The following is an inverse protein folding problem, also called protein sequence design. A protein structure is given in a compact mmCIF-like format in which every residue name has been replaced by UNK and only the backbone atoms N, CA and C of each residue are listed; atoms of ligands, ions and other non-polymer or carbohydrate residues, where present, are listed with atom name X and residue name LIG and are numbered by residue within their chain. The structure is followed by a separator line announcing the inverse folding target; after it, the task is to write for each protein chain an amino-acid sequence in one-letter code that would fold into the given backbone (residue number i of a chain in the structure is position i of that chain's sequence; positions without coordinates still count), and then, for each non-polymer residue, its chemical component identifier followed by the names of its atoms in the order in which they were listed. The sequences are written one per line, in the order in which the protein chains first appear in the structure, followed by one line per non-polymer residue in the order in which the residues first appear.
data_IF_481980801875
#
_entry.id   IF_481980801875
#
_cell.length_a   1.000
_cell.length_b   1.000
_cell.length_c   1.000
_cell.angle_alpha   90.00
_cell.angle_beta   90.00
_cell.angle_gamma   90.00
#
_symmetry.space_group_name_H-M   'P 1'
#
loop_
_entity.id
_entity.type
_entity.pdbx_description
1 polymer ?
#
# COMPACT_ATOMS: atom_id res chain seq x y z
N UNK A 1 -10.00 -9.91 -9.84
CA UNK A 1 -9.42 -11.15 -9.69
C UNK A 1 -7.71 -11.15 -10.27
N UNK A 2 -6.99 -11.70 -10.13
CA UNK A 2 -5.95 -11.64 -10.94
C UNK A 2 -5.34 -12.93 -11.30
N UNK A 3 -5.46 -12.59 -13.17
CA UNK A 3 -4.73 -13.83 -13.76
C UNK A 3 -3.15 -13.66 -14.64
N UNK A 4 -2.82 -14.28 -14.75
CA UNK A 4 -1.28 -14.14 -15.92
C UNK A 4 -1.65 -14.45 -17.47
N UNK A 5 -1.67 -13.50 -18.16
CA UNK A 5 -2.13 -13.66 -19.40
C UNK A 5 -1.99 -14.29 -20.59
N UNK A 6 -3.00 -14.72 -21.07
CA UNK A 6 -3.25 -15.81 -21.79
C UNK A 6 -4.41 -16.76 -21.24
N UNK A 7 -4.90 -16.60 -19.93
CA UNK A 7 -5.27 -17.67 -19.42
C UNK A 7 -6.01 -17.14 -18.82
N UNK A 8 -7.26 -16.02 -19.89
CA UNK A 8 -8.28 -15.38 -19.12
C UNK A 8 -9.84 -15.94 -18.74
N UNK A 9 -9.09 -17.78 -19.06
CA UNK A 9 -10.56 -18.88 -18.91
C UNK A 9 -10.02 -19.33 -17.85
N UNK A 10 -8.88 -19.73 -17.33
CA UNK A 10 -8.05 -20.52 -16.34
C UNK A 10 -8.33 -19.76 -15.07
N UNK A 11 -8.35 -20.54 -14.15
CA UNK A 11 -8.63 -20.76 -12.49
C UNK A 11 -7.52 -18.95 -12.24
N UNK A 12 -8.49 -18.03 -11.62
CA UNK A 12 -7.32 -16.80 -11.27
C UNK A 12 -6.58 -17.01 -9.54
N UNK A 13 -5.38 -16.29 -10.15
CA UNK A 13 -4.10 -16.47 -9.12
C UNK A 13 -4.90 -16.27 -8.17
N UNK A 14 -5.59 -15.34 -7.90
CA UNK A 14 -6.46 -14.68 -6.69
C UNK A 14 -7.95 -14.37 -7.20
N UNK A 15 -8.90 -15.11 -6.44
CA UNK A 15 -10.34 -14.47 -6.80
C UNK A 15 -11.11 -13.78 -5.43
N UNK A 16 -12.45 -13.07 -5.64
CA UNK A 16 -12.28 -12.50 -4.32
C UNK A 16 -12.18 -11.50 -3.34
N UNK A 17 -11.15 -10.41 -3.88
CA UNK A 17 -10.14 -9.62 -3.26
C UNK A 17 -11.20 -8.11 -3.31
N UNK A 18 -11.44 -7.66 -2.05
CA UNK A 18 -12.42 -6.45 -1.74
C UNK A 18 -11.31 -5.48 -1.62
N UNK A 19 -11.69 -4.26 -1.82
CA UNK A 19 -11.36 -3.60 -1.64
C UNK A 19 -10.84 -3.27 -0.28
N UNK A 20 -9.24 -2.66 0.10
CA UNK A 20 -8.85 -2.82 1.39
C UNK A 20 -8.10 -3.89 2.09
N UNK A 21 -8.06 -5.01 1.10
CA UNK A 21 -7.91 -6.29 1.47
C UNK A 21 -6.56 -6.54 0.94
N UNK A 22 -5.46 -7.60 1.13
CA UNK A 22 -4.65 -7.85 0.36
C UNK A 22 -5.14 -9.51 0.52
N UNK A 23 -4.71 -10.31 -0.64
CA UNK A 23 -4.22 -11.55 -1.01
C UNK A 23 -3.05 -12.17 -0.32
N UNK A 24 -3.37 -14.19 -0.29
CA UNK A 24 -2.32 -14.75 0.31
C UNK A 24 -1.09 -14.64 -0.56
N UNK A 25 0.02 -15.56 -0.41
CA UNK A 25 1.25 -15.76 -1.69
C UNK A 25 1.13 -16.81 -2.32
N UNK A 26 1.23 -16.61 -3.92
CA UNK A 26 1.80 -17.94 -4.18
C UNK A 26 3.19 -18.04 -5.07
N UNK A 27 3.77 -18.93 -5.07
CA UNK A 27 5.20 -19.20 -5.76
C UNK A 27 5.14 -19.34 -7.12
N UNK A 28 5.73 -18.79 -7.68
CA UNK A 28 5.78 -18.10 -9.56
C UNK A 28 7.12 -18.69 -9.36
N UNK A 29 7.63 -19.00 -11.08
CA UNK A 29 8.57 -19.25 -11.87
C UNK A 29 9.48 -17.71 -11.73
N UNK A 30 10.66 -17.24 -11.97
CA UNK A 30 10.98 -16.29 -12.34
C UNK A 30 10.96 -16.32 -13.66
N UNK A 31 10.48 -14.99 -13.90
CA UNK A 31 10.16 -14.90 -15.40
C UNK A 31 9.40 -13.43 -15.39
N UNK A 32 9.88 -12.40 -16.97
CA UNK A 32 8.23 -11.56 -17.34
C UNK A 32 6.67 -12.34 -17.05
N UNK A 33 6.45 -11.57 -16.40
CA UNK A 33 4.61 -11.76 -16.52
C UNK A 33 3.96 -11.13 -16.94
N UNK A 34 2.78 -11.06 -17.50
CA UNK A 34 1.63 -9.74 -17.68
C UNK A 34 0.83 -10.47 -16.62
N UNK A 35 0.16 -9.25 -15.75
CA UNK A 35 -0.92 -9.71 -14.87
C UNK A 35 -2.76 -8.88 -15.27
N UNK A 36 -3.32 -9.82 -15.52
CA UNK A 36 -4.76 -9.17 -15.73
C UNK A 36 -5.63 -9.14 -14.61
N UNK A 37 -5.72 -7.79 -14.17
CA UNK A 37 -6.99 -7.58 -13.50
C UNK A 37 -8.11 -7.46 -13.50
N UNK A 38 -9.06 -8.26 -13.12
CA UNK A 38 -10.85 -8.17 -13.69
C UNK A 38 -11.34 -7.56 -12.67
N UNK A 39 -12.74 -7.44 -12.64
CA UNK A 39 -14.05 -7.44 -11.75
C UNK A 39 -14.41 -8.81 -11.43
N UNK A 40 -14.50 -8.85 -10.09
CA UNK A 40 -15.24 -10.28 -10.22
C UNK A 40 -16.34 -10.80 -10.95
N UNK A 41 -16.36 -11.90 -11.76
CA UNK A 41 -16.76 -12.71 -12.47
C UNK A 41 -17.47 -11.72 -13.58
N UNK A 42 -16.74 -11.42 -13.70
CA UNK A 42 -16.48 -10.55 -15.24
C UNK A 42 -15.09 -10.63 -16.25
N UNK A 43 -14.37 -11.62 -16.05
CA UNK A 43 -13.21 -12.02 -16.49
C UNK A 43 -12.72 -11.45 -17.84
N UNK A 44 -14.34 -10.95 -18.66
CA UNK A 44 -14.10 -10.26 -20.47
C UNK A 44 -13.40 -8.88 -20.10
N UNK A 45 -13.68 -8.24 -18.89
CA UNK A 45 -13.14 -6.72 -18.60
C UNK A 45 -12.05 -6.66 -17.98
N UNK A 46 -11.01 -6.03 -18.38
CA UNK A 46 -10.02 -5.13 -17.40
C UNK A 46 -10.18 -3.80 -16.83
N UNK A 47 -9.87 -4.01 -15.55
CA UNK A 47 -9.72 -3.15 -15.02
C UNK A 47 -8.13 -2.11 -14.71
N UNK A 48 -7.23 -3.52 -14.90
CA UNK A 48 -5.79 -3.05 -15.22
C UNK A 48 -5.00 -4.23 -16.02
N UNK A 49 -4.24 -3.78 -16.56
CA UNK A 49 -3.19 -4.65 -16.74
C UNK A 49 -1.63 -4.77 -16.82
N UNK A 50 -0.56 -5.29 -15.82
CA UNK A 50 0.39 -4.80 -15.31
C UNK A 50 1.95 -6.18 -15.87
N UNK A 51 2.44 -5.43 -16.27
CA UNK A 51 4.06 -6.41 -16.81
C UNK A 51 4.77 -6.33 -15.98
N UNK A 52 4.93 -7.34 -15.26
CA UNK A 52 6.09 -7.61 -13.77
C UNK A 52 7.24 -8.18 -14.34
N UNK A 53 8.51 -7.83 -13.56
CA UNK A 53 9.73 -8.80 -13.98
C UNK A 53 9.70 -9.33 -12.47
N UNK A 54 9.89 -10.72 -12.06
CA UNK A 54 10.40 -11.54 -11.37
C UNK A 54 11.37 -11.78 -11.26
N UNK A 55 11.90 -12.15 -10.24
CA UNK A 55 13.49 -12.38 -10.08
C UNK A 55 13.48 -14.04 -8.62
N UNK A 56 14.48 -14.61 -9.29
CA UNK A 56 14.71 -16.02 -8.04
C UNK A 56 14.92 -15.44 -6.74
N UNK A 57 14.19 -15.97 -5.59
CA UNK A 57 14.55 -15.80 -4.49
C UNK A 57 13.89 -14.19 -3.98
N UNK A 58 12.88 -13.78 -4.69
CA UNK A 58 12.14 -12.39 -3.96
C UNK A 58 10.81 -12.80 -3.98
N UNK A 59 10.21 -12.24 -2.99
CA UNK A 59 8.72 -11.96 -2.76
C UNK A 59 8.37 -10.55 -3.22
N UNK A 60 7.47 -10.70 -3.03
CA UNK A 60 6.44 -9.53 -4.09
C UNK A 60 5.52 -8.69 -3.97
N UNK A 61 5.28 -7.47 -3.61
CA UNK A 61 3.68 -7.01 -3.28
C UNK A 61 3.36 -6.44 -4.34
N UNK A 62 2.41 -6.08 -5.34
CA UNK A 62 1.78 -5.72 -5.74
C UNK A 62 0.82 -4.93 -5.60
N UNK A 63 0.77 -3.36 -5.73
CA UNK A 63 -0.21 -2.42 -5.22
C UNK A 63 -0.31 -2.14 -6.19
N UNK A 64 -2.27 -2.28 -6.28
CA UNK A 64 -2.96 -1.77 -6.81
C UNK A 64 -4.11 -0.58 -6.18
N UNK A 65 -3.95 0.47 -6.59
CA UNK A 65 -5.17 1.71 -6.08
C UNK A 65 -4.91 2.58 -7.58
N UNK A 66 -6.19 3.52 -7.07
CA UNK A 66 -6.35 4.15 -8.31
C UNK A 66 -8.25 4.66 -8.00
N UNK A 67 -8.90 5.29 -8.99
CA UNK A 67 -10.29 5.39 -9.67
C UNK A 67 -10.59 4.42 -10.62
N UNK A 68 -11.92 4.19 -9.72
CA UNK A 68 -12.76 2.88 -10.67
C UNK A 68 -12.84 3.36 -12.19
N UNK A 69 -11.86 2.44 -13.07
CA UNK A 69 -11.45 2.33 -14.55
C UNK A 69 -10.22 2.90 -14.60
N UNK A 70 -9.57 3.41 -13.66
CA UNK A 70 -8.02 3.66 -13.41
C UNK A 70 -7.51 3.31 -12.81
N UNK A 71 -6.81 1.85 -12.71
CA UNK A 71 -6.18 1.40 -11.44
C UNK A 71 -4.12 1.42 -12.24
N UNK A 72 -3.99 1.90 -10.91
CA UNK A 72 -1.91 1.56 -11.23
C UNK A 72 -1.59 1.03 -10.47
N UNK A 73 -0.54 -0.09 -10.82
CA UNK A 73 0.52 -1.11 -10.50
C UNK A 73 1.56 -0.65 -9.66
N UNK A 74 1.47 -0.83 -8.94
CA UNK A 74 3.14 -0.88 -8.64
C UNK A 74 3.81 -2.26 -7.44
N UNK A 75 5.14 -2.43 -8.19
CA UNK A 75 5.19 -3.79 -7.97
C UNK A 75 6.64 -3.17 -6.76
N UNK A 76 6.50 -4.58 -5.64
CA UNK A 76 7.62 -3.62 -4.79
C UNK A 76 8.00 -5.28 -4.08
N UNK A 77 9.34 -5.27 -4.04
CA UNK A 77 9.88 -6.25 -3.16
C UNK A 77 9.71 -6.36 -1.36
N UNK A 78 9.48 -7.25 -0.57
CA UNK A 78 9.28 -7.50 0.78
C UNK A 78 10.83 -7.15 1.32
N UNK A 79 10.60 -7.10 2.70
CA UNK A 79 11.83 -6.46 3.02
C UNK A 79 12.75 -7.66 3.91
N UNK A 80 13.62 -8.45 3.35
CA UNK A 80 14.55 -9.65 3.48
C UNK A 80 14.76 -9.96 4.96
N UNK A 81 14.84 -8.72 5.63
CA UNK A 81 14.93 -9.40 7.41
C UNK A 81 14.17 -8.09 8.28
N UNK A 82 13.41 -9.41 9.21
CA UNK A 82 13.06 -8.99 10.51
C UNK A 82 13.94 -7.60 11.60
N UNK A 83 13.79 -7.02 12.18
CA UNK A 83 14.57 -6.31 13.19
C UNK A 83 14.21 -6.37 14.51
N UNK A 84 15.11 -7.20 15.46
CA UNK A 84 14.80 -8.19 16.45
C UNK A 84 14.49 -6.67 17.43
N UNK A 85 14.88 -5.77 17.55
CA UNK A 85 14.13 -4.46 18.97
C UNK A 85 13.81 -3.66 18.14
N UNK A 86 13.33 -3.08 16.85
CA UNK A 86 12.46 -2.70 16.19
C UNK A 86 10.94 -2.61 15.31
N UNK A 87 10.29 -1.93 15.14
CA UNK A 87 9.13 -2.22 14.04
C UNK A 87 10.19 -2.03 12.84
N UNK A 88 9.37 -2.50 11.51
CA UNK A 88 9.80 -1.91 10.19
C UNK A 88 8.37 -1.18 9.82
N UNK A 89 8.48 -0.30 9.03
CA UNK A 89 7.07 0.60 8.65
C UNK A 89 7.22 1.07 7.41
N UNK A 90 6.41 0.55 6.42
CA UNK A 90 6.35 1.42 5.13
C UNK A 90 4.95 1.87 4.79
N UNK A 91 5.00 3.00 3.98
CA UNK A 91 4.43 3.89 3.29
C UNK A 91 3.84 3.75 2.00
N UNK A 92 2.75 3.63 1.17
CA UNK A 92 2.28 3.86 0.06
C UNK A 92 1.48 4.92 -0.14
N UNK A 93 1.50 5.99 -0.99
CA UNK A 93 0.31 6.56 -1.76
C UNK A 93 -0.57 6.44 -2.90
N UNK A 94 -1.64 5.86 -2.25
CA UNK A 94 -2.80 5.14 -3.38
C UNK A 94 -3.67 5.71 -3.52
N UNK A 95 -4.07 7.32 -2.80
CA UNK A 95 -5.36 8.08 -2.93
C UNK A 95 -5.48 8.82 -4.19
N UNK A 96 -5.46 8.62 -5.52
CA UNK A 96 -5.59 9.05 -7.09
C UNK A 96 -5.92 10.71 -7.07
N UNK A 97 -7.04 10.73 -5.71
CA UNK A 97 -7.15 12.37 -5.87
C UNK A 97 -6.57 13.45 -5.14
N UNK A 98 -5.29 12.75 -4.55
CA UNK A 98 -4.54 13.47 -3.63
C UNK A 98 -2.78 13.23 -5.01
N UNK A 99 -2.41 14.78 -5.54
CA UNK A 99 -1.14 14.63 -5.91
C UNK A 99 -0.35 14.28 -5.36
N UNK A 100 0.06 14.83 -4.12
CA UNK A 100 0.72 14.57 -2.41
C UNK A 100 0.31 14.50 -1.51
N UNK A 101 0.85 13.81 -0.29
CA UNK A 101 0.51 14.17 1.06
C UNK A 101 2.02 14.20 2.18
N UNK A 102 1.94 14.66 3.08
CA UNK A 102 2.82 14.66 3.61
C UNK A 102 2.47 13.85 4.75
N UNK A 103 2.86 12.50 5.41
CA UNK A 103 3.25 11.47 6.60
C UNK A 103 3.59 12.07 7.49
N UNK A 104 2.79 11.81 8.55
CA UNK A 104 3.43 12.05 10.46
C UNK A 104 2.85 10.74 10.86
N UNK A 105 4.36 9.87 11.40
CA UNK A 105 4.11 9.16 12.19
C UNK A 105 4.44 9.30 13.77
N UNK A 106 3.83 9.90 14.54
CA UNK A 106 3.79 10.47 15.80
C UNK A 106 3.41 9.33 17.07
N UNK A 107 4.23 9.99 18.01
CA UNK A 107 3.53 9.14 19.58
C UNK A 107 2.46 9.30 19.67
N UNK A 108 1.77 8.39 19.72
CA UNK A 108 -0.56 8.41 20.47
C UNK A 108 -0.70 9.63 20.99
N UNK A 109 -1.55 10.23 20.47
CA UNK A 109 -2.10 11.84 20.87
C UNK A 109 -1.45 12.79 20.81
N UNK A 110 0.13 12.64 20.07
CA UNK A 110 0.95 13.95 19.65
C UNK A 110 0.19 15.17 19.09
N UNK A 111 0.05 16.77 19.35
CA UNK A 111 0.29 17.43 18.33
C UNK A 111 0.83 17.46 17.43
N UNK A 112 0.50 17.75 15.83
CA UNK A 112 1.60 18.12 15.17
C UNK A 112 1.44 18.94 14.24
N UNK A 113 0.91 20.06 15.35
CA UNK A 113 0.92 21.94 14.67
C UNK A 113 2.30 22.37 14.71
N UNK A 114 3.23 21.96 15.53
CA UNK A 114 4.82 22.10 15.32
C UNK A 114 5.64 20.89 14.80
N UNK A 115 5.69 20.17 14.68
CA UNK A 115 6.15 18.60 13.73
C UNK A 115 6.10 19.07 12.72
N UNK A 116 7.38 18.50 12.04
CA UNK A 116 7.86 17.97 10.74
C UNK A 116 6.71 16.40 9.94
N UNK A 117 6.84 16.73 9.15
CA UNK A 117 6.60 15.16 8.36
C UNK A 117 7.61 14.41 8.72
N UNK A 118 7.10 13.18 8.58
CA UNK A 118 7.95 11.95 8.96
C UNK A 118 8.81 11.76 6.83
N UNK A 119 7.34 11.82 6.29
CA UNK A 119 8.06 12.35 4.67
C UNK A 119 6.87 13.18 4.29
N UNK A 120 7.78 13.83 3.15
CA UNK A 120 6.93 15.13 2.58
C UNK A 120 6.70 14.94 1.47
N UNK A 121 5.52 15.78 1.10
CA UNK A 121 5.47 15.68 -0.02
C UNK A 121 5.64 13.93 -0.70
N UNK A 122 4.90 13.23 -0.60
CA UNK A 122 5.01 11.45 -0.97
C UNK A 122 3.99 11.77 -2.25
N UNK A 123 4.53 11.68 -3.48
CA UNK A 123 3.36 11.96 -4.71
C UNK A 123 2.58 10.16 -4.27
N UNK A 124 0.90 10.85 -5.67
CA UNK A 124 0.56 8.96 -5.99
C UNK A 124 1.54 8.50 -6.52
N UNK A 125 1.10 7.05 -6.35
CA UNK A 125 1.75 6.05 -6.74
C UNK A 125 3.85 5.93 -5.52
N UNK A 126 3.56 6.93 -4.97
CA UNK A 126 5.25 7.28 -4.18
C UNK A 126 4.80 5.98 -2.93
N UNK A 127 5.99 5.41 -3.04
CA UNK A 127 6.26 4.22 -2.03
C UNK A 127 7.73 4.93 -0.80
N UNK A 128 7.82 4.40 -0.25
CA UNK A 128 8.41 4.84 1.03
C UNK A 128 9.14 3.21 1.03
N UNK A 129 11.12 3.15 1.47
CA UNK A 129 11.70 2.45 1.92
C UNK A 129 10.93 2.34 3.02
N UNK A 130 11.23 0.47 4.07
CA UNK A 130 11.00 0.23 5.15
C UNK A 130 12.11 1.28 6.14
N UNK A 131 11.18 1.78 6.54
CA UNK A 131 11.63 2.75 8.29
C UNK A 131 11.66 1.99 9.56
N UNK A 132 13.06 2.21 9.82
CA UNK A 132 12.58 1.95 11.36
C UNK A 132 12.37 2.54 12.33
N UNK A 133 11.21 1.59 13.52
CA UNK A 133 10.76 3.13 14.22
C UNK A 133 11.09 2.04 15.83
N UNK A 134 11.27 2.56 16.38
CA UNK A 134 10.75 2.37 18.12
C UNK A 134 9.84 1.58 18.36
N UNK A 135 9.53 -0.05 19.36
CA UNK A 135 8.32 -0.52 19.14
C UNK A 135 7.06 0.68 20.01
N UNK A 136 6.27 0.83 19.47
CA UNK A 136 5.44 1.95 20.53
C UNK A 136 3.94 1.91 19.70
N UNK A 137 3.28 2.85 20.41
CA UNK A 137 1.80 3.22 20.08
C UNK A 137 1.90 4.39 19.25
N UNK A 138 1.66 4.45 17.61
CA UNK A 138 1.83 5.86 17.06
C UNK A 138 0.21 6.41 16.39
N UNK A 139 0.22 7.64 15.96
CA UNK A 139 -1.01 8.00 15.25
C UNK A 139 -0.46 8.13 13.93
N UNK A 140 -1.13 7.95 12.90
CA UNK A 140 -0.68 7.88 11.75
C UNK A 140 -1.20 9.19 11.07
N UNK A 141 -1.36 10.32 10.62
CA UNK A 141 -1.68 11.73 10.06
C UNK A 141 -1.42 11.78 8.49
N UNK A 142 -1.86 12.79 7.62
CA UNK A 142 -1.83 12.70 6.43
C UNK A 142 -2.69 14.26 6.31
N UNK A 143 -1.52 15.09 5.84
CA UNK A 143 -2.34 16.48 5.36
C UNK A 143 -1.61 16.86 4.16
N UNK A 144 -2.35 17.87 3.82
CA UNK A 144 -2.17 18.84 2.38
C UNK A 144 -0.56 19.07 2.50
N UNK A 145 0.23 18.64 1.52
CA UNK A 145 1.71 18.71 1.76
C UNK A 145 2.03 20.62 2.00
N UNK A 146 2.98 21.05 2.60
CA UNK A 146 3.17 22.12 3.52
C UNK A 146 2.58 22.76 4.24
N UNK A 147 1.26 22.16 4.68
CA UNK A 147 0.39 22.75 5.69
C UNK A 147 0.36 21.41 6.66
N UNK A 148 -0.78 21.93 7.29
CA UNK A 148 -1.05 21.19 8.75
C UNK A 148 -3.06 20.27 8.50
N UNK A 149 -3.32 20.91 7.84
CA UNK A 149 -4.85 20.60 6.89
C UNK A 149 -4.68 18.80 7.19
N UNK A 150 -5.13 18.40 7.63
CA UNK A 150 -5.38 16.99 8.25
C UNK A 150 -6.29 16.25 6.74
N UNK A 151 -6.28 15.07 6.06
CA UNK A 151 -6.92 14.66 4.58
C UNK A 151 -7.10 13.39 5.36
N UNK A 152 -6.24 12.45 6.07
CA UNK A 152 -6.63 11.49 7.05
C UNK A 152 -6.40 11.24 7.90
N UNK A 153 -6.32 10.27 8.74
CA UNK A 153 -5.91 10.40 10.30
C UNK A 153 -6.83 10.97 11.26
N UNK A 154 -6.52 11.26 12.77
CA UNK A 154 -5.20 10.46 13.19
C UNK A 154 -5.76 8.47 12.99
N UNK A 155 -4.73 7.64 12.52
CA UNK A 155 -5.22 6.23 12.88
C UNK A 155 -4.19 5.57 13.49
N UNK A 156 -5.03 5.17 14.97
CA UNK A 156 -4.01 5.10 15.86
C UNK A 156 -3.57 3.32 15.13
N UNK A 157 -2.01 3.04 15.54
CA UNK A 157 -1.44 1.93 15.35
C UNK A 157 -0.87 1.14 16.31
N UNK A 158 -0.46 0.11 16.95
CA UNK A 158 0.69 -0.52 17.81
C UNK A 158 1.54 -1.48 16.45
N UNK A 159 2.98 0.00 17.22
CA UNK A 159 4.18 -1.13 16.08
C UNK A 159 4.76 -2.05 17.42
N UNK A 160 5.18 -3.31 17.09
CA UNK A 160 5.87 -4.08 18.08
C UNK A 160 6.87 -4.73 17.23
N UNK A 161 8.20 -4.53 18.38
CA UNK A 161 9.49 -5.37 17.90
C UNK A 161 9.21 -6.77 16.94
N UNK A 162 10.49 -6.81 16.14
CA UNK A 162 10.26 -7.77 14.90
C UNK A 162 9.10 -7.74 14.15
N UNK A 163 8.12 -6.40 14.36
CA UNK A 163 7.12 -6.26 13.54
C UNK A 163 7.00 -5.91 12.08
N UNK A 164 6.75 -6.41 11.10
CA UNK A 164 6.63 -5.26 9.72
C UNK A 164 5.17 -4.68 9.08
N UNK A 165 5.34 -3.75 9.33
CA UNK A 165 4.01 -2.62 8.64
C UNK A 165 3.79 -2.17 7.69
N UNK A 166 2.94 -2.28 7.53
CA UNK A 166 2.48 -1.45 5.62
C UNK A 166 0.86 -0.34 6.44
N UNK A 167 1.03 0.62 5.64
CA UNK A 167 0.08 1.84 5.75
C UNK A 167 0.07 2.26 4.30
N UNK A 168 -1.00 2.30 3.64
CA UNK A 168 -1.65 2.56 2.95
C UNK A 168 -2.82 3.73 2.56
N UNK A 169 -2.58 4.86 2.00
CA UNK A 169 -3.40 5.58 1.80
C UNK A 169 -4.62 5.38 0.31
N UNK A 170 -6.14 5.38 0.89
CA UNK A 170 -6.62 5.03 -0.62
C UNK A 170 -7.65 6.13 -0.62
N UNK A 171 -8.66 6.66 -1.75
CA UNK A 171 -9.43 7.39 -1.68
C UNK A 171 -10.89 6.99 -1.03
N UNK A 172 -11.18 8.43 -0.51
CA UNK A 172 -12.30 8.07 0.18
C UNK A 172 -14.14 8.30 -0.55
N UNK A 173 -14.98 7.94 -0.14
CA UNK A 173 -16.02 8.43 -0.58
C UNK A 173 -15.51 10.11 -1.11
N UNK A 174 -15.16 10.93 -0.19
CA UNK A 174 -15.49 12.83 -0.07
C UNK A 174 -13.99 12.54 -0.74
N UNK A 175 -13.87 14.07 -1.79
CA UNK A 175 -13.29 14.44 -2.79
C UNK A 175 -11.57 14.60 -1.87
N UNK A 176 -12.48 15.12 -0.49
CA UNK A 176 -10.69 16.25 0.04
C UNK A 176 -10.46 15.49 1.10
N UNK A 177 -11.04 14.27 1.20
CA UNK A 177 -10.60 13.02 2.58
C UNK A 177 -9.99 11.69 1.60
N UNK A 178 -8.68 11.56 2.14
CA UNK A 178 -7.92 9.97 2.22
C UNK A 178 -8.72 8.97 3.24
N UNK A 179 -8.39 7.59 3.08
CA UNK A 179 -8.47 6.86 4.15
C UNK A 179 -7.35 6.27 4.32
N UNK A 180 -7.12 5.48 5.57
CA UNK A 180 -5.79 5.38 5.79
C UNK A 180 -5.89 3.55 6.40
N UNK A 181 -5.42 2.39 5.63
CA UNK A 181 -5.49 1.20 5.45
C UNK A 181 -4.01 0.69 6.52
N UNK A 182 -4.10 -0.39 6.96
CA UNK A 182 -3.02 -0.95 8.00
C UNK A 182 -2.95 -2.37 7.77
N UNK A 183 -1.43 -2.51 7.33
CA UNK A 183 -1.58 -4.03 7.49
C UNK A 183 -0.26 -4.43 8.34
N UNK A 184 -0.65 -5.42 9.15
CA UNK A 184 1.01 -6.48 9.57
C UNK A 184 1.01 -7.80 8.31
N UNK A 185 2.59 -7.55 8.22
CA UNK A 185 3.12 -8.43 7.28
C UNK A 185 3.59 -9.83 7.93
N UNK A 186 3.66 -11.01 7.19
CA UNK A 186 3.68 -11.98 8.03
C UNK A 186 5.11 -12.39 7.33
#
# INVERSE_FOLDING_TARGET
MLHTTGDEFADPLFSGLEFGTHSGEVSMQPDEINLNITPAGNPGSFLAEETVQLSDSQRYTLYLSGLPGQLDGVLATAGSRRLATHAKFRYYQGAARFSAVDLYVVPAASDISLLSPLLSSVPYTGMSGYLSLEPDMYDIVLTWPGTKTVVAGPLRVDLAARGVYETISADSQQTDVAQLLYFEID
#
